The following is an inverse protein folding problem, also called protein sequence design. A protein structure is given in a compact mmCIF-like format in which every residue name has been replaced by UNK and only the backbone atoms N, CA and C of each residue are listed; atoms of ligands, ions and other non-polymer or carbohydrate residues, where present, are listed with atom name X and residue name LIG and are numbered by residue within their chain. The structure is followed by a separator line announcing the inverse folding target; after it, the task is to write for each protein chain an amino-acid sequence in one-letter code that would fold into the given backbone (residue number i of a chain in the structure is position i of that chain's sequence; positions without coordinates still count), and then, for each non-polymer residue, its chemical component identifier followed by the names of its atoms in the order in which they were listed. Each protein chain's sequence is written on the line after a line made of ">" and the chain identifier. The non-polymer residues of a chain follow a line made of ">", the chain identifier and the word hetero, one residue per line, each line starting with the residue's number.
data_IF_968655219257
#
_entry.id   IF_968655219257
#
_cell.length_a   1.000
_cell.length_b   1.000
_cell.length_c   1.000
_cell.angle_alpha   90.00
_cell.angle_beta   90.00
_cell.angle_gamma   90.00
#
_symmetry.space_group_name_H-M   'P 1'
#
loop_
_entity.id
_entity.type
_entity.pdbx_description
1 polymer ?
#
# COMPACT_ATOMS: atom_id res chain seq x y z
N UNK A 1 35.30 9.68 -35.70
CA UNK A 1 33.32 9.07 -35.58
C UNK A 1 33.00 7.79 -34.97
N UNK A 2 33.95 6.83 -35.15
CA UNK A 2 34.28 5.61 -34.35
C UNK A 2 34.14 5.40 -33.26
N UNK A 3 35.12 6.16 -32.58
CA UNK A 3 35.04 6.51 -30.89
C UNK A 3 33.72 7.28 -30.12
N UNK A 4 33.47 7.87 -30.97
CA UNK A 4 31.91 8.55 -30.40
C UNK A 4 30.46 7.83 -30.48
N UNK A 5 30.56 6.90 -31.37
CA UNK A 5 29.50 5.91 -31.72
C UNK A 5 29.97 5.21 -30.31
N UNK A 6 31.12 4.68 -30.30
CA UNK A 6 31.68 3.93 -28.87
C UNK A 6 31.00 4.00 -27.45
N UNK A 7 31.36 5.40 -27.38
CA UNK A 7 31.14 5.98 -26.18
C UNK A 7 29.10 6.29 -25.84
N UNK A 8 28.41 6.80 -27.50
CA UNK A 8 26.79 6.74 -27.21
C UNK A 8 26.53 5.06 -26.70
N UNK A 9 27.03 4.37 -27.57
CA UNK A 9 26.52 2.85 -27.08
C UNK A 9 27.34 2.23 -25.73
N UNK A 10 27.85 2.77 -24.93
CA UNK A 10 28.51 2.80 -23.78
C UNK A 10 27.21 3.56 -22.46
N UNK A 11 27.13 4.88 -22.86
CA UNK A 11 25.95 5.43 -22.08
C UNK A 11 24.65 5.12 -21.72
N UNK A 12 23.96 4.35 -23.16
CA UNK A 12 22.74 3.83 -23.44
C UNK A 12 22.63 2.63 -22.87
N UNK A 13 24.23 1.65 -22.33
CA UNK A 13 23.77 0.76 -21.59
C UNK A 13 23.69 0.71 -20.25
N UNK A 14 24.14 1.70 -19.74
CA UNK A 14 23.97 1.92 -18.29
C UNK A 14 22.57 2.49 -18.09
N UNK A 15 22.27 3.00 -18.79
CA UNK A 15 20.66 4.05 -18.37
C UNK A 15 19.54 2.62 -18.43
N UNK A 16 19.81 1.44 -18.94
CA UNK A 16 18.67 0.48 -18.73
C UNK A 16 19.15 -0.19 -17.44
N UNK A 17 19.84 -0.21 -16.35
CA UNK A 17 20.06 -0.79 -15.52
C UNK A 17 19.73 0.22 -14.42
N UNK A 18 19.26 1.19 -14.35
CA UNK A 18 18.56 1.74 -13.52
C UNK A 18 16.67 1.13 -12.43
N UNK A 19 16.86 -0.34 -12.32
CA UNK A 19 16.49 -0.37 -11.47
C UNK A 19 16.04 0.02 -10.20
N UNK A 20 15.30 0.90 -9.79
CA UNK A 20 15.38 1.52 -8.48
C UNK A 20 14.50 0.49 -7.78
N UNK A 21 15.32 -0.47 -6.71
CA UNK A 21 14.07 -1.26 -5.72
C UNK A 21 14.28 -0.05 -4.69
N UNK A 22 12.99 0.20 -4.18
CA UNK A 22 12.78 1.27 -2.80
C UNK A 22 12.56 0.66 -1.95
N UNK A 23 13.13 0.91 -0.66
CA UNK A 23 12.66 0.29 0.38
C UNK A 23 11.98 1.79 1.63
N UNK A 24 10.89 1.62 2.04
CA UNK A 24 10.59 2.40 2.80
C UNK A 24 10.38 1.89 4.38
N UNK A 25 10.54 2.29 5.56
CA UNK A 25 9.89 2.29 7.11
C UNK A 25 9.24 2.91 7.56
N UNK A 26 8.43 2.98 7.82
CA UNK A 26 7.23 3.53 8.29
C UNK A 26 6.91 3.37 9.53
N UNK A 27 6.90 4.34 10.66
CA UNK A 27 6.17 3.96 11.78
C UNK A 27 5.00 4.44 11.93
N UNK A 28 3.82 3.22 11.73
CA UNK A 28 2.60 3.98 12.05
C UNK A 28 2.21 3.91 13.43
N UNK A 29 1.62 4.95 13.71
CA UNK A 29 0.56 4.72 15.24
C UNK A 29 -0.76 4.59 14.79
N UNK A 30 -1.68 3.11 15.11
CA UNK A 30 -2.80 3.54 15.04
C UNK A 30 -3.44 2.86 16.55
N UNK A 31 -4.63 3.08 16.90
CA UNK A 31 -5.10 2.92 18.35
C UNK A 31 -5.39 2.00 18.53
N UNK A 32 -3.89 1.70 19.53
CA UNK A 32 -3.98 0.43 20.02
C UNK A 32 -2.69 -0.15 19.61
N UNK A 33 -1.50 -0.44 18.97
CA UNK A 33 -0.87 -0.90 18.24
C UNK A 33 0.23 0.39 17.44
N UNK A 34 1.37 0.76 18.47
CA UNK A 34 2.41 1.19 17.26
C UNK A 34 3.13 0.14 16.52
N UNK A 35 3.22 0.08 15.68
CA UNK A 35 4.63 -0.95 14.65
C UNK A 35 5.05 -0.07 13.54
N UNK A 36 6.64 -0.69 13.79
CA UNK A 36 7.59 -0.21 12.22
C UNK A 36 6.95 -1.09 11.04
N UNK A 37 6.31 -0.65 10.40
CA UNK A 37 5.94 -1.13 8.67
C UNK A 37 7.23 -0.76 8.00
N UNK A 38 7.42 -2.37 7.37
CA UNK A 38 8.45 -1.98 6.27
C UNK A 38 8.36 -2.37 4.55
N UNK A 39 8.07 -1.85 3.67
CA UNK A 39 7.55 -2.33 2.13
C UNK A 39 8.96 -1.90 1.50
N UNK A 40 8.88 -3.03 0.95
CA UNK A 40 10.21 -3.25 -0.12
C UNK A 40 9.72 -3.36 -1.32
N UNK A 41 10.13 -2.65 -2.18
CA UNK A 41 9.85 -2.58 -3.67
C UNK A 41 10.69 -3.27 -4.49
N UNK A 42 10.96 -4.40 -5.63
CA UNK A 42 11.94 -5.15 -6.19
C UNK A 42 11.48 -5.23 -7.53
N UNK A 43 11.55 -4.62 -8.76
CA UNK A 43 10.80 -4.97 -10.25
C UNK A 43 9.25 -4.56 -9.83
N UNK A 44 8.60 -5.99 -10.14
CA UNK A 44 7.43 -6.60 -9.96
C UNK A 44 6.67 -6.91 -8.70
N UNK A 45 7.37 -6.59 -8.01
CA UNK A 45 7.24 -7.37 -6.32
C UNK A 45 7.05 -6.60 -5.25
N UNK A 46 6.23 -6.52 -4.75
CA UNK A 46 6.39 -5.88 -3.12
C UNK A 46 6.25 -6.64 -2.30
N UNK A 47 7.10 -6.29 -1.00
CA UNK A 47 6.93 -7.22 0.54
C UNK A 47 6.67 -5.73 1.35
N UNK A 48 5.49 -6.31 2.18
CA UNK A 48 5.14 -5.59 2.91
C UNK A 48 5.48 -6.62 4.46
N UNK A 49 6.35 -5.95 5.39
CA UNK A 49 6.49 -6.57 6.55
C UNK A 49 5.67 -5.34 7.84
N UNK A 50 4.28 -5.77 7.83
CA UNK A 50 3.51 -5.03 9.14
C UNK A 50 4.44 -4.87 10.29
N UNK A 51 4.28 -6.62 10.80
CA UNK A 51 4.34 -6.98 12.08
C UNK A 51 5.94 -8.54 11.86
N UNK A 52 6.45 -8.80 12.69
CA UNK A 52 7.43 -10.26 12.62
C UNK A 52 6.59 -11.14 12.31
N UNK A 53 5.37 -11.17 12.82
CA UNK A 53 4.09 -12.53 12.76
C UNK A 53 4.05 -12.78 10.93
N UNK A 54 3.78 -11.60 10.17
CA UNK A 54 3.37 -11.49 9.24
C UNK A 54 4.03 -10.86 8.00
N UNK A 55 4.56 -11.62 6.94
CA UNK A 55 4.87 -11.16 5.75
C UNK A 55 4.08 -11.31 4.31
N UNK A 56 3.64 -10.46 3.84
CA UNK A 56 2.99 -10.14 2.43
C UNK A 56 4.07 -10.16 1.63
N UNK A 57 3.51 -10.95 0.73
CA UNK A 57 4.28 -10.26 -0.78
C UNK A 57 3.11 -10.42 -2.08
N UNK A 58 3.17 -9.31 -3.12
CA UNK A 58 2.45 -9.11 -4.13
C UNK A 58 3.19 -9.27 -5.11
N UNK A 59 3.20 -10.54 -5.88
CA UNK A 59 3.74 -10.06 -7.69
C UNK A 59 2.63 -9.38 -8.45
N UNK A 60 3.47 -8.62 -8.74
CA UNK A 60 2.59 -7.28 -10.08
C UNK A 60 2.32 -8.13 -11.52
N UNK A 61 3.42 -9.18 -11.64
CA UNK A 61 3.52 -9.56 -12.83
C UNK A 61 2.58 -10.57 -12.76
N UNK A 62 2.14 -11.83 -11.91
CA UNK A 62 1.46 -12.76 -11.93
C UNK A 62 -0.32 -12.23 -11.36
N UNK A 63 -0.24 -11.25 -10.47
CA UNK A 63 -1.37 -10.67 -9.74
C UNK A 63 -1.33 -11.68 -8.39
N UNK A 64 -0.81 -12.58 -7.87
CA UNK A 64 -1.01 -13.36 -6.92
C UNK A 64 -0.45 -13.00 -5.68
N UNK A 65 -1.24 -13.34 -4.66
CA UNK A 65 -0.21 -12.73 -3.01
C UNK A 65 -0.21 -14.16 -2.20
N UNK A 66 1.25 -13.46 -1.63
CA UNK A 66 1.92 -14.85 -0.81
C UNK A 66 2.11 -14.36 0.42
N UNK A 67 1.14 -14.78 1.25
CA UNK A 67 1.36 -14.94 3.20
C UNK A 67 2.27 -15.58 3.49
N UNK A 68 3.31 -15.33 4.20
CA UNK A 68 3.76 -16.17 5.15
C UNK A 68 3.98 -15.69 6.60
N UNK A 69 3.06 -16.71 7.57
CA UNK A 69 2.81 -16.89 8.52
C UNK A 69 4.31 -17.01 9.35
N UNK A 70 5.25 -16.36 9.94
CA UNK A 70 6.33 -16.79 10.65
C UNK A 70 6.51 -17.38 11.45
N UNK A 71 5.76 -17.24 12.66
CA UNK A 71 5.67 -17.85 13.76
C UNK A 71 4.88 -19.92 13.42
N UNK A 72 4.08 -19.81 12.45
CA UNK A 72 3.90 -20.59 12.14
C UNK A 72 4.70 -22.30 10.67
N UNK A 73 5.62 -21.02 10.66
CA UNK A 73 6.23 -21.12 9.34
C UNK A 73 5.42 -21.98 8.33
N UNK A 74 4.27 -20.95 8.16
CA UNK A 74 3.08 -21.65 7.01
C UNK A 74 3.18 -20.64 6.00
N UNK A 75 2.91 -21.11 4.13
CA UNK A 75 2.81 -19.54 3.51
C UNK A 75 1.74 -20.60 2.95
N UNK A 76 1.00 -19.05 2.81
CA UNK A 76 -0.49 -19.31 2.20
C UNK A 76 -0.37 -18.38 0.62
N UNK A 77 -0.71 -19.21 -0.71
CA UNK A 77 -0.65 -18.31 -1.80
C UNK A 77 -1.98 -18.22 -2.17
N UNK A 78 -2.32 -17.07 -2.84
CA UNK A 78 -3.79 -16.83 -2.94
C UNK A 78 -2.82 -16.71 -4.74
N UNK A 79 -4.09 -17.34 -5.28
CA UNK A 79 -4.00 -16.92 -6.97
C UNK A 79 -4.35 -15.49 -7.58
N UNK A 80 -4.48 -15.09 -8.27
CA UNK A 80 -4.89 -13.86 -8.75
C UNK A 80 -6.41 -13.54 -9.47
N UNK A 81 -6.59 -14.93 -9.59
CA UNK A 81 -8.25 -14.81 -9.96
C UNK A 81 -8.96 -15.17 -8.11
N UNK A 82 -8.73 -15.54 -7.15
CA UNK A 82 -9.04 -15.36 -5.83
C UNK A 82 -8.79 -13.99 -5.03
N UNK A 83 -7.38 -13.35 -5.49
CA UNK A 83 -8.08 -11.72 -5.19
C UNK A 83 -8.62 -11.37 -5.86
N UNK A 84 -8.58 -11.26 -7.39
CA UNK A 84 -9.81 -10.43 -7.77
C UNK A 84 -11.27 -10.63 -7.13
N UNK A 85 -11.85 -11.98 -7.30
CA UNK A 85 -13.20 -12.08 -6.24
C UNK A 85 -13.32 -11.43 -5.01
N UNK A 86 -12.00 -11.46 -4.63
CA UNK A 86 -12.09 -10.77 -3.04
C UNK A 86 -12.53 -9.24 -3.40
N UNK A 87 -11.54 -8.84 -4.20
CA UNK A 87 -11.64 -7.40 -4.37
C UNK A 87 -13.03 -7.18 -5.37
N UNK A 88 -13.69 -7.94 -5.90
CA UNK A 88 -14.99 -7.73 -6.43
C UNK A 88 -16.02 -8.02 -4.97
N UNK A 89 -15.78 -8.68 -4.00
CA UNK A 89 -16.85 -8.62 -3.00
C UNK A 89 -16.39 -7.39 -2.23
N UNK A 90 -15.54 -6.90 -2.08
CA UNK A 90 -15.36 -6.11 -1.05
C UNK A 90 -15.56 -4.55 -2.01
N UNK A 91 -15.64 -4.60 -3.41
CA UNK A 91 -16.33 -3.44 -4.29
C UNK A 91 -17.89 -3.18 -4.30
N UNK A 92 -18.29 -4.59 -4.40
CA UNK A 92 -19.91 -4.69 -3.48
C UNK A 92 -20.52 -4.12 -3.04
N UNK A 93 -20.87 -2.95 -2.76
CA UNK A 93 -21.56 -2.11 -1.61
C UNK A 93 -22.46 -3.57 -0.74
N UNK A 94 -21.50 -3.32 0.32
CA UNK A 94 -22.90 -4.64 1.11
C UNK A 94 -24.42 -3.79 1.06
N UNK A 95 -25.04 -4.17 0.15
CA UNK A 95 -26.74 -4.47 0.77
C UNK A 95 -27.59 -4.72 2.21
N UNK A 96 -26.44 -4.36 2.64
CA UNK A 96 -26.45 -5.08 4.26
C UNK A 96 -25.97 -4.21 5.50
N UNK A 97 -25.47 -2.98 4.90
CA UNK A 97 -24.60 -1.47 6.08
C UNK A 97 -26.40 -0.61 5.62
N UNK A 98 -27.62 -1.35 5.78
CA UNK A 98 -28.60 -0.38 6.03
C UNK A 98 -28.51 -0.66 7.60
N UNK A 99 -27.20 0.49 8.03
CA UNK A 99 -27.59 0.38 9.52
C UNK A 99 -26.83 1.61 10.16
N UNK A 100 -25.32 1.58 9.47
CA UNK A 100 -24.16 2.79 9.85
C UNK A 100 -25.29 3.78 8.89
N UNK A 101 -25.91 4.49 9.39
CA UNK A 101 -26.92 5.52 9.10
C UNK A 101 -25.34 6.54 8.86
N UNK A 102 -25.59 6.90 7.77
CA UNK A 102 -24.25 8.01 7.32
C UNK A 102 -24.44 9.14 8.49
N UNK A 103 -23.58 9.21 9.56
CA UNK A 103 -23.71 10.46 10.67
C UNK A 103 -24.31 11.83 9.55
N UNK A 104 -25.27 11.99 9.69
CA UNK A 104 -25.67 12.88 9.29
C UNK A 104 -24.88 14.48 10.00
N UNK A 105 -23.54 14.98 9.53
CA UNK A 105 -23.01 15.88 10.68
C UNK A 105 -23.97 17.24 10.09
N UNK A 106 -24.36 17.30 11.86
CA UNK A 106 -25.33 18.79 11.71
C UNK A 106 -23.92 19.72 12.89
N UNK A 107 -24.39 21.21 11.83
CA UNK A 107 -23.05 21.70 12.34
C UNK A 107 -23.84 22.78 13.54
N UNK A 108 -23.24 22.31 14.48
CA UNK A 108 -23.27 22.79 16.21
C UNK A 108 -23.37 24.43 16.32
N UNK A 109 -22.94 25.31 14.94
CA UNK A 109 -22.98 26.44 15.75
C UNK A 109 -22.56 27.02 15.69
N UNK A 110 -21.34 26.09 16.37
CA UNK A 110 -20.13 27.00 17.05
C UNK A 110 -19.02 26.88 16.15
N UNK A 111 -18.24 28.30 16.21
CA UNK A 111 -17.05 28.56 15.56
C UNK A 111 -15.72 29.12 16.27
N UNK A 112 -14.44 27.96 15.71
CA UNK A 112 -13.57 28.53 16.39
C UNK A 112 -12.60 29.15 15.19
N UNK A 113 -11.25 29.20 15.64
CA UNK A 113 -10.15 30.16 14.60
C UNK A 113 -9.08 28.56 15.02
N UNK A 114 -8.64 27.93 13.86
CA UNK A 114 -8.02 26.94 13.44
C UNK A 114 -6.93 26.85 12.69
N UNK A 115 -5.52 27.08 13.13
CA UNK A 115 -4.63 28.05 12.60
C UNK A 115 -4.52 29.31 11.21
N UNK A 116 -5.64 29.94 12.02
CA UNK A 116 -6.00 31.16 11.34
C UNK A 116 -6.85 31.26 10.93
N UNK A 117 -7.95 29.91 10.53
CA UNK A 117 -9.06 29.74 9.88
C UNK A 117 -10.06 29.53 10.48
N UNK A 118 -11.38 30.15 10.15
CA UNK A 118 -12.56 30.58 10.83
C UNK A 118 -13.31 28.63 10.44
N UNK A 119 -13.19 27.88 11.26
CA UNK A 119 -13.98 26.66 11.68
C UNK A 119 -15.28 26.44 12.35
N UNK A 120 -16.54 25.44 11.55
CA UNK A 120 -17.16 25.34 12.69
C UNK A 120 -17.25 24.02 12.70
N UNK A 121 -18.18 23.92 13.99
CA UNK A 121 -18.07 22.65 14.68
C UNK A 121 -19.03 21.69 14.47
N UNK A 122 -18.91 20.31 14.14
CA UNK A 122 -20.17 19.54 13.48
C UNK A 122 -20.13 18.21 14.27
N UNK A 123 -21.27 17.57 14.29
CA UNK A 123 -21.39 16.17 14.84
C UNK A 123 -22.66 15.40 14.39
#
# INVERSE_FOLDING_TARGET
>A
MKTAAYFVVLTISFLFSARADLTMVQQVERAGSAGNMTIKLKGDKVRIEASPKVTTILDGKTGEVTNLMNDQKTVVRISADKVKAVANMIQKPNAKQEGAAKTKLTPTGQKETVNGYQTEQYT
#
